data_IF_345971475227
#
_entry.id   IF_345971475227
#
_cell.length_a   1.000
_cell.length_b   1.000
_cell.length_c   1.000
_cell.angle_alpha   90.00
_cell.angle_beta   90.00
_cell.angle_gamma   90.00
#
_symmetry.space_group_name_H-M   'P 1'
#
loop_
_entity.id
_entity.type
_entity.pdbx_description
1 polymer ?
#
# COMPACT_ATOMS: atom_id res chain seq x y z
N UNK A 1 -7.08 14.92 7.30
CA UNK A 1 -7.10 15.44 7.88
C UNK A 1 -6.34 14.89 9.33
N UNK A 2 -6.13 13.93 9.75
CA UNK A 2 -5.25 13.10 10.60
C UNK A 2 -3.38 13.55 9.81
N UNK A 3 -3.42 12.93 9.34
CA UNK A 3 -1.98 12.38 8.53
C UNK A 3 -1.37 13.45 7.95
N UNK A 4 -1.70 14.71 7.82
CA UNK A 4 -0.08 15.92 7.67
C UNK A 4 -0.45 16.84 8.67
N UNK A 5 -1.56 16.67 9.77
CA UNK A 5 -0.90 17.07 11.29
C UNK A 5 0.35 16.31 11.62
N UNK A 6 -0.14 14.72 11.39
CA UNK A 6 1.15 14.04 12.36
C UNK A 6 2.53 14.04 11.17
N UNK A 7 2.77 14.14 10.17
CA UNK A 7 3.83 14.57 9.48
C UNK A 7 4.75 15.88 10.37
N UNK A 8 3.59 17.13 10.38
CA UNK A 8 4.15 18.43 11.08
C UNK A 8 4.72 18.31 12.37
N UNK A 9 4.46 17.11 13.25
CA UNK A 9 4.60 16.97 14.70
C UNK A 9 5.65 16.22 15.05
N UNK A 10 6.92 17.12 15.77
CA UNK A 10 8.04 16.69 15.97
C UNK A 10 8.41 15.90 17.80
N UNK A 11 6.99 16.26 18.25
CA UNK A 11 7.10 15.44 19.55
C UNK A 11 5.27 15.31 20.08
N UNK A 12 4.86 14.59 21.16
CA UNK A 12 3.44 13.98 21.78
C UNK A 12 3.56 12.66 20.95
N UNK A 13 2.11 12.36 21.82
CA UNK A 13 1.52 11.32 21.31
C UNK A 13 0.54 11.85 20.27
N UNK A 14 0.34 10.14 19.70
CA UNK A 14 -1.27 10.51 18.60
C UNK A 14 -2.09 9.28 18.12
N UNK A 15 -2.92 8.89 18.32
CA UNK A 15 -3.88 7.93 17.79
C UNK A 15 -3.60 7.88 16.20
N UNK A 16 -3.94 6.87 15.77
CA UNK A 16 -3.97 6.79 14.79
C UNK A 16 -4.65 5.23 14.06
N UNK A 17 -5.18 5.50 13.20
CA UNK A 17 -5.66 4.02 12.75
C UNK A 17 -5.13 3.44 12.14
N UNK A 18 -4.50 1.70 12.36
CA UNK A 18 -3.98 0.76 11.80
C UNK A 18 -3.15 1.22 10.39
N UNK A 19 -4.22 1.63 9.54
CA UNK A 19 -4.12 2.13 8.28
C UNK A 19 -3.06 3.44 7.94
N UNK A 20 -3.50 4.14 8.88
CA UNK A 20 -2.76 5.81 8.94
C UNK A 20 -1.51 4.72 9.12
N UNK A 21 -0.86 4.57 10.55
CA UNK A 21 0.11 4.15 11.08
C UNK A 21 0.70 3.32 10.13
N UNK A 22 -0.03 2.30 9.28
CA UNK A 22 1.02 1.89 7.97
C UNK A 22 1.48 2.72 6.69
N UNK A 23 0.90 3.53 6.54
CA UNK A 23 0.70 4.81 5.46
C UNK A 23 1.85 5.85 6.40
N UNK A 24 1.99 5.91 7.37
CA UNK A 24 2.85 6.64 8.50
C UNK A 24 4.49 5.91 8.50
N UNK A 25 4.45 4.83 8.34
CA UNK A 25 5.60 4.04 8.50
C UNK A 25 6.22 3.80 7.06
N UNK A 26 5.47 4.11 6.17
CA UNK A 26 5.69 3.79 4.68
C UNK A 26 6.36 5.27 4.04
N UNK A 27 5.77 6.14 4.50
CA UNK A 27 6.44 7.75 4.54
C UNK A 27 7.74 7.73 5.27
N UNK A 28 7.83 7.44 6.27
CA UNK A 28 9.01 7.41 7.42
C UNK A 28 10.21 6.76 6.66
N UNK A 29 9.87 5.50 6.24
CA UNK A 29 10.91 4.48 5.30
C UNK A 29 11.23 4.85 4.25
N UNK A 30 10.49 6.05 3.49
CA UNK A 30 11.13 6.65 2.21
C UNK A 30 10.26 6.25 0.98
N UNK A 31 8.98 5.42 1.30
CA UNK A 31 8.24 5.48 0.04
C UNK A 31 8.00 6.47 -1.26
N UNK A 32 8.30 6.10 -2.10
CA UNK A 32 8.49 6.72 -3.74
C UNK A 32 7.26 6.32 -4.18
N UNK A 33 6.48 5.06 -4.15
CA UNK A 33 5.32 5.19 -5.12
C UNK A 33 4.29 4.43 -4.48
N UNK A 34 3.02 4.50 -4.27
CA UNK A 34 1.75 3.99 -3.70
C UNK A 34 1.29 3.61 -4.72
N UNK A 35 0.44 2.10 -4.73
CA UNK A 35 -0.41 2.01 -5.56
C UNK A 35 -1.41 0.95 -5.22
N UNK A 36 -2.26 1.61 -5.56
CA UNK A 36 -4.29 0.22 -4.94
C UNK A 36 -5.30 -0.06 -5.83
N UNK A 37 -5.49 -0.63 -5.69
CA UNK A 37 -6.85 -0.34 -6.30
C UNK A 37 -8.16 -0.55 -5.22
N UNK A 38 -9.35 0.18 -5.71
CA UNK A 38 -10.13 0.67 -4.75
C UNK A 38 -10.86 -0.63 -3.79
N UNK A 39 -10.45 -0.73 -2.71
CA UNK A 39 -10.83 -2.07 -2.00
C UNK A 39 -11.22 -2.17 -0.21
N UNK A 40 -12.18 -1.84 0.43
CA UNK A 40 -12.07 -2.02 1.87
C UNK A 40 -11.57 -3.55 2.16
N UNK A 41 -10.47 -3.76 3.41
CA UNK A 41 -10.37 -2.70 4.17
C UNK A 41 -9.02 -1.96 4.08
N UNK A 42 -8.39 -1.83 2.93
CA UNK A 42 -7.17 -1.35 3.10
C UNK A 42 -7.08 0.13 2.18
N UNK A 43 -8.13 0.76 1.97
CA UNK A 43 -8.49 1.80 0.79
C UNK A 43 -7.40 3.17 1.92
N UNK A 44 -7.72 3.45 3.25
CA UNK A 44 -7.04 3.80 3.74
C UNK A 44 -5.81 4.35 4.08
N UNK A 45 -5.16 3.29 3.09
CA UNK A 45 -3.35 3.45 3.54
C UNK A 45 -3.06 4.59 2.07
N UNK A 46 -3.85 3.88 1.06
CA UNK A 46 -3.13 5.12 -0.06
C UNK A 46 -4.18 6.23 -0.27
N UNK A 47 -5.29 6.31 0.36
CA UNK A 47 -5.81 7.36 0.43
C UNK A 47 -5.31 8.49 1.97
N UNK A 48 -4.65 8.03 3.04
CA UNK A 48 -3.36 8.53 3.88
C UNK A 48 -2.56 9.34 3.13
N UNK A 49 -2.05 8.22 1.98
CA UNK A 49 -0.26 8.74 1.36
C UNK A 49 -0.80 10.01 0.46
N UNK A 50 -2.23 9.68 -0.50
CA UNK A 50 -2.30 10.57 -1.15
C UNK A 50 -2.39 12.07 -0.76
N UNK A 51 -3.04 12.54 0.14
CA UNK A 51 -2.85 13.47 1.31
C UNK A 51 -2.05 14.12 1.16
N UNK A 52 -0.82 13.79 1.21
CA UNK A 52 0.76 14.54 1.37
C UNK A 52 1.51 13.89 0.35
N UNK A 53 0.92 13.47 -0.65
CA UNK A 53 2.08 13.00 -1.83
C UNK A 53 2.66 14.36 -2.00
N UNK A 54 1.85 15.63 -2.98
CA UNK A 54 2.15 16.69 -3.16
C UNK A 54 3.18 17.35 -2.51
N UNK A 55 3.14 17.09 -0.91
CA UNK A 55 3.92 17.73 -0.09
C UNK A 55 5.37 17.57 -0.34
N UNK A 56 5.66 15.57 -0.24
CA UNK A 56 6.72 15.25 0.11
C UNK A 56 7.40 14.28 -1.35
N UNK A 57 6.90 14.78 -2.03
CA UNK A 57 7.28 14.38 -3.52
C UNK A 57 7.27 13.45 -4.03
N UNK A 58 6.07 12.37 -3.55
CA UNK A 58 6.11 10.60 -3.71
C UNK A 58 4.46 10.74 -4.64
N UNK A 59 5.18 9.87 -5.49
CA UNK A 59 3.54 9.35 -6.60
C UNK A 59 2.84 8.08 -5.97
N UNK A 60 1.40 9.14 -5.74
CA UNK A 60 0.24 7.84 -5.60
C UNK A 60 -0.35 7.76 -6.22
N UNK A 61 -0.95 6.75 -6.83
CA UNK A 61 -2.16 6.82 -7.49
C UNK A 61 -3.36 5.07 -7.37
N UNK A 62 -4.53 5.26 -7.84
CA UNK A 62 -5.41 4.99 -7.80
C UNK A 62 -5.39 3.80 -9.33
N UNK A 63 -4.84 2.41 -9.15
CA UNK A 63 -4.81 1.73 -10.35
C UNK A 63 -6.28 0.99 -10.84
N UNK A 64 -6.26 0.45 -11.95
CA UNK A 64 -7.34 0.23 -12.81
C UNK A 64 -7.82 -1.08 -12.13
N UNK A 65 -6.86 -1.84 -11.99
CA UNK A 65 -7.42 -3.25 -10.93
C UNK A 65 -5.81 -3.56 -9.98
N UNK A 66 -6.46 -4.83 -9.19
CA UNK A 66 -5.12 -4.98 -8.80
C UNK A 66 -3.68 -5.22 -8.78
N UNK A 67 -3.31 -6.78 -10.14
CA UNK A 67 -2.77 -6.76 -11.07
C UNK A 67 -2.24 -5.25 -11.33
N UNK A 68 -2.48 -4.46 -11.96
CA UNK A 68 -1.88 -3.40 -12.58
C UNK A 68 -1.26 -2.26 -11.02
N UNK A 69 -1.84 -2.57 -9.90
CA UNK A 69 -1.53 -1.80 -8.97
C UNK A 69 -0.27 -2.16 -8.56
N UNK A 70 -0.27 -3.69 -8.08
CA UNK A 70 1.02 -4.50 -8.04
C UNK A 70 2.26 -4.15 -9.27
N UNK A 71 1.79 -4.35 -10.41
CA UNK A 71 3.21 -4.28 -11.46
C UNK A 71 3.50 -2.50 -11.41
N UNK A 72 2.75 -1.60 -11.00
CA UNK A 72 2.85 -0.44 -11.20
C UNK A 72 4.06 -0.17 -9.70
N UNK A 73 3.95 -0.47 -8.37
CA UNK A 73 4.47 -1.06 -7.43
C UNK A 73 5.53 -1.82 -7.44
N UNK A 74 5.37 -2.80 -8.09
CA UNK A 74 7.26 -3.94 -8.72
C UNK A 74 8.00 -3.33 -9.93
N UNK A 75 7.08 -2.38 -10.71
CA UNK A 75 7.80 -1.61 -11.60
C UNK A 75 8.88 -0.55 -10.98
N UNK A 76 8.30 0.29 -9.88
CA UNK A 76 9.49 0.72 -9.28
C UNK A 76 10.28 0.82 -8.46
N UNK A 77 10.14 -0.23 -7.46
CA UNK A 77 10.97 -1.06 -7.29
C UNK A 77 12.22 -1.74 -7.87
N UNK A 78 11.45 -2.30 -8.96
CA UNK A 78 12.66 -2.76 -10.04
C UNK A 78 13.35 -1.41 -10.82
N UNK A 79 13.04 -0.44 -10.46
CA UNK A 79 13.54 0.68 -11.21
C UNK A 79 14.32 1.77 -9.81
N UNK A 80 15.09 1.15 -8.65
CA UNK A 80 15.47 1.43 -7.64
C UNK A 80 14.57 2.34 -6.66
N UNK A 81 13.50 2.47 -7.23
CA UNK A 81 12.12 3.07 -5.69
C UNK A 81 11.96 2.30 -4.85
N UNK A 82 11.68 2.85 -3.21
CA UNK A 82 10.78 2.07 -2.66
C UNK A 82 9.65 2.17 -3.01
N UNK A 83 8.55 0.83 -3.17
CA UNK A 83 7.53 0.83 -3.23
C UNK A 83 6.50 0.26 -2.57
N UNK A 84 5.29 0.69 -2.83
CA UNK A 84 3.82 -0.11 -2.07
C UNK A 84 2.73 -0.38 -2.30
N UNK A 85 2.11 -1.40 -2.75
CA UNK A 85 0.68 -2.32 -3.32
C UNK A 85 0.37 -2.63 -1.79
N UNK A 86 -1.21 -1.87 -2.07
CA UNK A 86 -2.08 -2.47 -0.68
C UNK A 86 -3.59 -2.82 -1.61
N UNK A 87 -4.14 -3.85 -0.68
CA UNK A 87 -4.94 -4.50 -1.22
C UNK A 87 -5.82 -5.46 -0.26
N UNK A 88 -6.47 -5.89 -0.57
CA UNK A 88 -6.85 -6.91 0.34
C UNK A 88 -6.68 -8.57 -0.01
N UNK A 89 -6.76 -9.84 0.63
CA UNK A 89 -6.49 -10.98 0.07
C UNK A 89 -6.88 -11.46 -0.88
N UNK A 90 -8.04 -11.11 -1.02
CA UNK A 90 -8.65 -11.71 -2.62
C UNK A 90 -7.92 -10.61 -3.69
N UNK A 91 -7.84 -9.30 -3.70
CA UNK A 91 -7.22 -8.63 -4.38
C UNK A 91 -5.89 -9.45 -4.35
N UNK A 92 -5.06 -9.63 -3.80
CA UNK A 92 -4.08 -10.54 -3.68
C UNK A 92 -3.69 -11.65 -4.35
N UNK A 93 -4.79 -12.37 -4.61
CA UNK A 93 -5.19 -13.02 -5.88
C UNK A 93 -5.34 -12.92 -7.37
N UNK A 94 -5.81 -11.90 -7.26
CA UNK A 94 -6.02 -11.39 -8.51
C UNK A 94 -4.68 -10.85 -9.20
N UNK A 95 -3.62 -10.22 -8.55
CA UNK A 95 -2.55 -9.94 -8.60
C UNK A 95 -1.50 -11.22 -8.55
N UNK A 96 -2.00 -12.28 -8.43
CA UNK A 96 -0.69 -13.84 -8.59
C UNK A 96 -0.40 -13.84 -8.88
N UNK A 97 -0.34 -13.32 -10.48
CA UNK A 97 0.83 -13.44 -11.71
C UNK A 97 1.69 -12.49 -11.48
N UNK A 98 1.34 -11.61 -11.67
CA UNK A 98 2.87 -10.00 -10.93
C UNK A 98 3.29 -10.64 -9.52
N UNK A 99 2.70 -10.92 -8.85
CA UNK A 99 2.87 -11.36 -7.19
C UNK A 99 4.36 -12.90 -7.80
N UNK A 100 3.64 -13.65 -8.31
CA UNK A 100 5.08 -14.77 -8.53
C UNK A 100 6.07 -14.67 -9.18
N UNK A 101 6.04 -13.89 -10.29
CA UNK A 101 6.30 -13.13 -11.20
C UNK A 101 7.72 -12.42 -10.36
N UNK A 102 7.54 -11.65 -9.63
CA UNK A 102 8.61 -10.82 -8.71
C UNK A 102 9.42 -11.64 -7.72
N UNK A 103 8.78 -12.47 -7.27
CA UNK A 103 9.36 -13.69 -6.22
C UNK A 103 10.17 -14.19 -7.02
N UNK A 104 10.27 -14.82 -8.49
CA UNK A 104 11.53 -15.09 -8.98
C UNK A 104 12.86 -13.83 -9.98
N UNK A 105 12.09 -12.50 -10.05
CA UNK A 105 13.18 -11.59 -10.61
C UNK A 105 13.73 -10.90 -10.11
N UNK A 106 12.77 -10.97 -8.39
CA UNK A 106 13.65 -9.95 -7.63
C UNK A 106 13.24 -8.37 -7.59
N UNK A 107 13.52 -7.30 -7.12
CA UNK A 107 13.97 -5.94 -7.47
C UNK A 107 15.35 -5.18 -6.77
N UNK A 108 15.41 -4.10 -7.12
CA UNK A 108 16.45 -3.70 -6.77
C UNK A 108 16.39 -2.99 -5.58
N UNK A 109 15.45 -2.38 -5.16
CA UNK A 109 15.00 -1.70 -3.86
C UNK A 109 14.05 -2.55 -2.80
N UNK A 110 13.06 -1.90 -3.14
CA UNK A 110 12.29 -2.40 -2.02
C UNK A 110 10.61 -2.61 -2.52
N UNK A 111 10.13 -3.81 -2.39
CA UNK A 111 8.41 -3.65 -3.18
C UNK A 111 7.78 -4.68 -1.25
N UNK A 112 6.96 -3.26 -0.95
CA UNK A 112 5.75 -3.72 0.13
C UNK A 112 4.62 -3.90 -0.37
N UNK A 113 4.11 -5.57 0.15
CA UNK A 113 3.24 -5.40 -0.37
C UNK A 113 2.24 -5.75 0.86
N UNK A 114 0.78 -4.53 1.10
CA UNK A 114 0.17 -4.80 2.32
C UNK A 114 -1.20 -5.34 1.87
N UNK A 115 -0.74 -6.88 2.34
CA UNK A 115 -2.19 -7.57 2.20
C UNK A 115 -3.22 -7.58 3.69
N UNK A 116 -4.50 -7.16 3.00
CA UNK A 116 -5.47 -6.51 4.21
C UNK A 116 -6.51 -7.79 4.79
N UNK A 117 -6.54 -8.66 5.52
CA UNK A 117 -7.94 -9.27 6.08
C UNK A 117 -9.24 -9.00 5.77
N UNK A 118 -10.04 -9.33 5.89
CA UNK A 118 -11.75 -8.84 5.96
C UNK A 118 -12.35 -10.42 6.61
N UNK A 119 -12.29 -10.34 7.99
CA UNK A 119 -12.49 -11.30 8.92
C UNK A 119 -14.24 -10.86 9.17
N UNK A 120 -14.96 -12.03 8.71
CA UNK A 120 -16.61 -12.19 8.77
C UNK A 120 -16.45 -11.57 7.51
N UNK A 121 -15.98 -11.66 6.40
CA UNK A 121 -16.25 -11.53 4.89
C UNK A 121 -17.10 -10.31 4.55
N UNK A 122 -16.86 -9.38 5.02
CA UNK A 122 -18.15 -8.11 5.11
C UNK A 122 -18.78 -7.82 3.26
N UNK A 123 -17.19 -8.13 2.90
CA UNK A 123 -16.75 -7.98 1.32
C UNK A 123 -16.12 -8.37 -0.17
N UNK A 124 -15.45 -9.64 0.75
CA UNK A 124 -14.98 -10.86 0.21
C UNK A 124 -16.18 -12.07 0.07
N UNK A 125 -15.17 -12.85 -1.21
CA UNK A 125 -16.55 -14.00 -1.65
C UNK A 125 -16.68 -14.89 -0.52
N UNK A 126 -15.23 -15.19 0.58
CA UNK A 126 -14.49 -16.05 1.53
C UNK A 126 -13.79 -15.58 2.30
N UNK A 127 -14.16 -15.60 3.83
CA UNK A 127 -12.57 -16.01 4.57
C UNK A 127 -11.46 -16.59 3.96
N UNK A 128 -10.03 -15.78 3.87
CA UNK A 128 -9.52 -16.12 3.76
C UNK A 128 -7.95 -15.70 5.07
N UNK A 129 -7.33 -16.92 5.23
CA UNK A 129 -6.36 -16.52 6.34
C UNK A 129 -4.94 -15.72 5.32
N UNK A 130 -4.17 -14.58 5.37
CA UNK A 130 -2.99 -14.03 4.68
C UNK A 130 -1.60 -14.94 5.07
N UNK A 131 -1.59 -15.90 6.27
CA UNK A 131 -0.56 -16.34 6.65
C UNK A 131 -0.06 -17.80 5.94
#
# INVERSE_FOLDING_TARGET
MSLIKSINKSSGYEFLLGNEAIARGALEAGVAVAAAYPGTPSTEIVESLAQVAKHVGIHVEWSVNEKVALEVAYSAATAGARSLAAMKHVGLNVAADPLFSSAYTGVEESLVIVSADDPGMWSSQNEQDNR
#
